data_IF_188200944844
#
_entry.id   IF_188200944844
#
_cell.length_a   1.000
_cell.length_b   1.000
_cell.length_c   1.000
_cell.angle_alpha   90.00
_cell.angle_beta   90.00
_cell.angle_gamma   90.00
#
_symmetry.space_group_name_H-M   'P 1'
#
loop_
_entity.id
_entity.type
_entity.pdbx_description
1 polymer ?
#
# COMPACT_ATOMS: atom_id res chain seq x y z
N UNK A 1 -5.76 23.67 7.85
CA UNK A 1 -4.86 23.24 6.44
C UNK A 1 -5.01 23.51 5.04
N UNK A 2 -4.83 24.55 4.21
CA UNK A 2 -5.46 24.60 2.68
C UNK A 2 -5.12 23.33 2.21
N UNK A 3 -5.85 22.92 0.60
CA UNK A 3 -5.08 22.52 -0.22
C UNK A 3 -3.61 22.83 -0.81
N UNK A 4 -3.21 23.72 -1.35
CA UNK A 4 -1.79 23.84 -1.11
C UNK A 4 -0.93 23.85 -0.03
N UNK A 5 -1.51 23.98 0.97
CA UNK A 5 -0.44 23.11 2.62
C UNK A 5 -0.29 21.89 2.59
N UNK A 6 -1.32 21.09 2.16
CA UNK A 6 -1.21 19.52 1.94
C UNK A 6 -0.30 19.42 0.95
N UNK A 7 -0.37 19.89 0.04
CA UNK A 7 0.63 19.31 -1.31
C UNK A 7 1.69 19.68 -1.20
N UNK A 8 2.22 20.92 -0.39
CA UNK A 8 3.63 20.96 -0.05
C UNK A 8 4.20 20.46 0.92
N UNK A 9 3.05 19.89 2.12
CA UNK A 9 3.64 18.61 2.50
C UNK A 9 4.10 17.57 2.37
N UNK A 10 2.84 17.16 1.29
CA UNK A 10 3.19 15.80 0.65
C UNK A 10 4.36 15.52 -0.42
N UNK A 11 4.69 17.03 -0.97
CA UNK A 11 6.19 16.90 -1.79
C UNK A 11 6.90 17.27 -0.70
N UNK A 12 6.93 17.19 0.42
CA UNK A 12 8.26 16.83 1.54
C UNK A 12 8.59 15.63 2.25
N UNK A 13 7.35 15.10 2.25
CA UNK A 13 7.91 13.16 1.69
C UNK A 13 8.57 12.71 1.09
N UNK A 14 8.69 13.34 -0.50
CA UNK A 14 9.10 12.45 -1.64
C UNK A 14 9.93 13.65 -2.27
N UNK A 15 11.29 13.51 -1.44
CA UNK A 15 12.48 14.85 -1.33
C UNK A 15 13.02 14.91 -3.23
N UNK A 16 13.26 16.15 -3.22
CA UNK A 16 13.85 16.67 -4.69
C UNK A 16 14.78 16.67 -4.03
N UNK A 17 16.04 16.67 -5.43
CA UNK A 17 17.20 16.29 -5.09
C UNK A 17 17.48 17.80 -5.21
N UNK A 18 18.73 18.41 -4.23
CA UNK A 18 18.93 19.60 -3.70
C UNK A 18 19.53 20.74 -4.94
N UNK A 19 18.73 21.25 -5.06
CA UNK A 19 18.69 23.08 -5.85
C UNK A 19 19.48 23.89 -4.86
N UNK A 20 20.63 24.16 -4.81
CA UNK A 20 21.38 24.96 -3.61
C UNK A 20 21.11 26.54 -4.37
N UNK A 21 20.37 27.52 -4.04
CA UNK A 21 20.20 28.52 -3.59
C UNK A 21 20.74 29.25 -2.28
N UNK A 22 21.64 29.96 -2.31
CA UNK A 22 21.93 30.91 -1.02
C UNK A 22 21.36 32.80 -1.76
N UNK A 23 21.47 33.34 -0.59
CA UNK A 23 21.17 34.67 -0.77
C UNK A 23 22.02 35.86 -0.72
N UNK A 24 21.33 36.95 -1.50
CA UNK A 24 22.49 38.39 -1.61
C UNK A 24 23.33 38.94 -0.72
N UNK A 25 24.32 39.16 -0.62
CA UNK A 25 24.83 39.90 0.30
C UNK A 25 26.22 40.79 -0.57
N UNK A 26 26.57 41.88 -0.44
CA UNK A 26 26.47 43.52 -0.65
C UNK A 26 28.64 43.78 -0.56
N UNK A 27 28.69 44.27 -1.86
CA UNK A 27 30.49 45.49 -1.82
C UNK A 27 31.29 45.19 -2.34
N UNK A 28 31.44 45.48 -3.79
CA UNK A 28 32.49 46.28 -4.20
C UNK A 28 34.04 46.07 -4.31
N UNK A 29 35.10 46.14 -4.97
CA UNK A 29 35.63 46.27 -6.41
C UNK A 29 37.10 45.97 -6.48
N UNK A 30 37.58 45.09 -7.44
CA UNK A 30 38.69 44.76 -8.21
C UNK A 30 39.15 43.52 -8.72
N UNK A 31 39.85 43.90 -9.92
CA UNK A 31 40.86 43.21 -10.69
C UNK A 31 40.67 42.80 -11.63
N UNK A 32 40.63 42.91 -13.04
CA UNK A 32 40.45 41.94 -14.34
C UNK A 32 41.90 41.01 -14.39
N UNK A 33 41.07 39.88 -14.93
CA UNK A 33 42.45 38.89 -15.28
C UNK A 33 42.23 38.48 -16.64
N UNK A 34 42.56 38.56 -17.86
CA UNK A 34 42.86 37.99 -19.26
C UNK A 34 42.09 37.12 -19.47
N UNK A 35 41.51 36.74 -20.81
CA UNK A 35 40.74 36.01 -21.32
C UNK A 35 42.06 34.89 -21.80
N UNK A 36 42.03 33.56 -21.35
CA UNK A 36 42.50 31.99 -21.60
C UNK A 36 41.87 31.80 -23.08
N UNK A 37 42.75 31.02 -24.00
CA UNK A 37 42.19 30.79 -25.13
C UNK A 37 41.18 29.79 -25.78
N UNK A 38 40.88 29.49 -26.73
CA UNK A 38 39.30 28.78 -27.33
C UNK A 38 40.00 27.58 -27.42
N UNK A 39 39.76 26.52 -27.24
CA UNK A 39 39.87 25.13 -27.78
C UNK A 39 39.19 24.63 -28.83
N UNK A 40 40.01 23.87 -30.11
CA UNK A 40 39.98 23.89 -31.15
C UNK A 40 37.77 22.77 -31.46
N UNK A 41 37.15 23.59 -32.03
CA UNK A 41 35.92 23.63 -32.75
C UNK A 41 36.32 22.01 -33.60
N UNK A 42 35.21 21.15 -32.90
CA UNK A 42 35.24 19.65 -33.37
C UNK A 42 34.76 19.34 -34.69
N UNK A 43 35.67 19.02 -35.66
CA UNK A 43 35.22 18.68 -36.82
C UNK A 43 33.70 17.64 -37.29
N UNK A 44 33.03 18.01 -38.49
CA UNK A 44 32.15 17.08 -38.26
C UNK A 44 32.08 16.01 -39.26
N UNK A 45 31.41 14.58 -38.99
CA UNK A 45 31.89 13.90 -39.63
C UNK A 45 31.89 13.52 -41.07
N UNK A 46 32.43 12.83 -42.22
CA UNK A 46 32.27 12.82 -43.80
C UNK A 46 31.33 11.63 -43.73
N UNK A 47 30.59 12.05 -44.85
CA UNK A 47 29.20 11.10 -44.87
C UNK A 47 30.03 9.86 -45.73
N UNK A 48 29.48 8.42 -44.93
CA UNK A 48 30.10 7.65 -45.90
C UNK A 48 29.56 6.96 -46.92
N UNK A 49 30.00 6.40 -47.60
CA UNK A 49 29.30 5.79 -49.00
C UNK A 49 28.49 4.50 -48.87
N UNK A 50 27.75 4.52 -49.16
CA UNK A 50 27.13 3.26 -49.52
C UNK A 50 27.39 2.00 -50.17
N UNK A 51 27.59 0.72 -49.41
CA UNK A 51 28.50 -0.67 -49.96
C UNK A 51 26.99 -1.13 -50.93
N UNK A 52 26.97 -1.90 -52.19
CA UNK A 52 26.42 -2.41 -53.21
C UNK A 52 25.66 -3.25 -52.12
N UNK A 53 24.42 -3.22 -52.03
CA UNK A 53 23.89 -4.43 -51.75
C UNK A 53 23.33 -5.74 -52.32
N UNK A 54 23.74 -6.96 -52.62
CA UNK A 54 23.63 -8.09 -52.94
C UNK A 54 22.46 -8.51 -53.08
N UNK A 55 21.25 -8.94 -54.46
CA UNK A 55 20.17 -9.58 -54.25
C UNK A 55 19.97 -10.34 -53.64
N UNK A 56 18.90 -10.49 -52.85
CA UNK A 56 18.39 -11.52 -51.93
C UNK A 56 18.07 -13.33 -52.92
N UNK A 57 18.36 -14.17 -52.38
CA UNK A 57 17.93 -15.37 -52.94
C UNK A 57 16.36 -15.64 -53.28
N UNK A 58 16.08 -16.16 -54.33
CA UNK A 58 14.75 -16.52 -54.91
C UNK A 58 13.87 -17.46 -53.52
N UNK A 59 12.98 -16.98 -52.95
CA UNK A 59 12.44 -17.99 -52.21
C UNK A 59 12.00 -19.04 -52.91
N UNK A 60 12.52 -20.53 -52.04
CA UNK A 60 11.87 -21.81 -52.49
C UNK A 60 10.27 -21.91 -52.02
N UNK A 61 9.64 -23.01 -52.97
CA UNK A 61 8.42 -23.04 -53.23
C UNK A 61 8.00 -23.39 -51.65
N UNK A 62 7.15 -23.08 -50.55
CA UNK A 62 6.45 -23.67 -49.41
C UNK A 62 5.32 -24.62 -49.47
N UNK A 63 5.53 -25.70 -48.93
CA UNK A 63 4.31 -26.08 -49.06
C UNK A 63 3.37 -26.02 -48.13
N UNK A 64 1.93 -25.82 -48.11
CA UNK A 64 1.40 -25.42 -47.20
C UNK A 64 1.08 -26.07 -45.60
N UNK A 65 0.81 -26.18 -44.63
CA UNK A 65 1.20 -26.49 -43.62
C UNK A 65 0.07 -27.70 -43.82
N UNK A 66 -0.41 -28.66 -42.95
CA UNK A 66 -1.35 -29.69 -42.71
C UNK A 66 -2.40 -28.99 -41.95
N UNK A 67 -3.90 -29.29 -42.24
CA UNK A 67 -4.71 -28.71 -41.52
C UNK A 67 -5.02 -28.83 -40.25
N UNK A 68 -4.99 -28.44 -38.74
CA UNK A 68 -5.06 -28.31 -37.94
C UNK A 68 -6.47 -29.57 -37.31
N UNK A 69 -5.57 -30.89 -36.42
CA UNK A 69 -6.83 -31.66 -36.15
C UNK A 69 -7.88 -30.82 -35.03
N UNK A 70 -8.96 -31.31 -34.96
CA UNK A 70 -9.91 -31.09 -33.97
C UNK A 70 -9.05 -31.21 -32.54
N UNK A 71 -8.41 -30.56 -32.01
CA UNK A 71 -8.52 -30.48 -30.14
C UNK A 71 -9.71 -30.56 -29.43
N UNK A 72 -9.65 -32.12 -28.84
CA UNK A 72 -10.35 -32.23 -27.80
C UNK A 72 -10.97 -31.10 -27.04
N UNK A 73 -12.23 -30.49 -26.65
CA UNK A 73 -12.35 -29.52 -25.62
C UNK A 73 -11.87 -29.74 -24.05
N UNK A 74 -10.59 -29.38 -23.23
CA UNK A 74 -10.00 -29.59 -22.29
C UNK A 74 -11.40 -29.71 -21.75
N UNK A 75 -11.00 -30.44 -20.33
CA UNK A 75 -11.97 -30.83 -18.93
C UNK A 75 -12.12 -29.65 -18.15
N UNK A 76 -13.32 -28.99 -18.20
CA UNK A 76 -14.02 -28.19 -17.10
C UNK A 76 -13.71 -28.51 -16.15
N UNK A 77 -12.80 -27.66 -15.38
CA UNK A 77 -12.18 -28.29 -13.92
C UNK A 77 -13.58 -27.66 -13.20
N UNK A 78 -14.26 -28.27 -12.50
CA UNK A 78 -15.65 -27.93 -11.66
C UNK A 78 -15.42 -26.27 -11.06
N UNK A 79 -16.23 -25.74 -10.43
CA UNK A 79 -16.01 -24.06 -9.20
C UNK A 79 -15.45 -25.11 -8.33
N UNK A 80 -14.56 -24.54 -7.75
CA UNK A 80 -14.56 -24.38 -6.19
C UNK A 80 -15.41 -24.66 -5.24
N UNK A 81 -15.58 -25.86 -4.28
CA UNK A 81 -16.40 -25.89 -3.22
C UNK A 81 -16.42 -24.52 -2.19
N UNK A 82 -17.40 -23.97 -1.91
CA UNK A 82 -17.40 -22.80 -1.10
C UNK A 82 -17.08 -23.84 0.07
N UNK A 83 -15.55 -23.47 0.80
CA UNK A 83 -15.55 -23.85 1.99
C UNK A 83 -16.51 -23.27 3.10
N UNK A 84 -16.76 -23.90 4.09
CA UNK A 84 -17.81 -23.69 5.10
C UNK A 84 -16.84 -22.26 5.86
N UNK A 85 -17.24 -20.91 6.04
CA UNK A 85 -16.14 -20.47 6.67
C UNK A 85 -16.81 -20.01 8.30
N UNK A 86 -15.17 -20.24 8.82
CA UNK A 86 -15.44 -20.14 10.44
C UNK A 86 -16.25 -19.49 11.02
N UNK A 87 -16.93 -20.14 12.17
CA UNK A 87 -17.78 -19.91 13.24
C UNK A 87 -17.23 -18.49 14.15
N UNK A 88 -17.56 -17.60 13.76
CA UNK A 88 -17.40 -16.45 14.68
C UNK A 88 -18.03 -16.14 16.22
N UNK A 89 -17.19 -16.05 16.90
CA UNK A 89 -17.93 -15.19 18.03
C UNK A 89 -18.90 -14.56 17.75
N UNK A 90 -20.24 -14.71 18.66
CA UNK A 90 -21.88 -13.99 18.36
C UNK A 90 -21.77 -12.86 18.12
N UNK A 91 -20.70 -12.17 18.60
CA UNK A 91 -20.40 -10.61 18.88
C UNK A 91 -20.11 -9.25 18.26
N UNK A 92 -18.94 -10.53 17.52
CA UNK A 92 -17.92 -9.36 16.67
C UNK A 92 -18.15 -8.47 15.92
N UNK A 93 -19.04 -9.10 14.69
CA UNK A 93 -19.72 -8.48 13.41
C UNK A 93 -18.91 -7.58 12.59
N UNK A 94 -18.64 -7.83 11.37
CA UNK A 94 -17.83 -6.89 10.93
C UNK A 94 -18.20 -5.56 10.40
N UNK A 95 -19.79 -5.66 10.47
CA UNK A 95 -20.54 -4.42 10.31
C UNK A 95 -20.59 -3.40 11.67
N UNK A 96 -20.07 -3.85 12.62
CA UNK A 96 -19.97 -3.17 13.85
C UNK A 96 -18.30 -2.36 13.98
N UNK A 97 -17.18 -3.56 13.59
CA UNK A 97 -15.94 -3.20 13.28
C UNK A 97 -16.01 -1.55 12.64
N UNK A 98 -16.36 -2.17 11.08
CA UNK A 98 -16.29 -1.30 9.81
C UNK A 98 -16.92 0.44 10.26
N UNK A 99 -17.90 0.26 11.23
CA UNK A 99 -18.90 1.60 11.33
C UNK A 99 -18.15 2.02 12.29
N UNK A 100 -17.01 1.64 13.40
CA UNK A 100 -16.06 1.70 14.67
C UNK A 100 -15.31 2.46 14.03
N UNK A 101 -14.52 2.05 12.78
CA UNK A 101 -13.39 2.29 12.58
C UNK A 101 -13.32 3.67 11.71
N UNK A 102 -12.64 4.67 13.08
CA UNK A 102 -12.06 6.14 12.78
C UNK A 102 -12.16 6.52 11.36
N UNK A 103 -11.42 6.14 10.32
CA UNK A 103 -11.53 6.32 8.51
C UNK A 103 -12.44 6.09 8.20
N UNK A 104 -13.82 5.10 8.92
CA UNK A 104 -15.04 4.87 8.26
C UNK A 104 -16.00 5.68 8.96
N UNK A 105 -16.17 5.69 9.86
CA UNK A 105 -17.05 6.57 10.43
C UNK A 105 -17.22 7.59 10.97
N UNK A 106 -15.85 8.41 10.93
CA UNK A 106 -15.35 10.12 10.57
C UNK A 106 -14.88 10.73 9.90
N UNK A 107 -14.00 9.99 8.88
CA UNK A 107 -12.91 10.43 7.90
C UNK A 107 -11.58 10.52 8.54
N UNK A 108 -11.80 10.22 10.28
CA UNK A 108 -10.54 10.47 10.86
C UNK A 108 -8.79 9.44 10.40
N UNK A 109 -8.36 10.08 10.03
CA UNK A 109 -6.57 9.91 9.25
C UNK A 109 -5.40 9.07 11.06
N UNK A 110 -6.06 10.12 11.57
CA UNK A 110 -4.84 10.50 12.68
C UNK A 110 -5.48 10.43 14.16
N UNK A 111 -6.65 9.77 14.44
CA UNK A 111 -7.24 10.13 15.71
C UNK A 111 -6.31 10.40 17.30
N UNK A 112 -4.59 9.91 16.61
CA UNK A 112 -3.83 10.51 17.69
C UNK A 112 -3.21 11.23 17.56
N UNK A 113 -3.47 12.91 17.71
CA UNK A 113 -3.29 14.37 17.57
C UNK A 113 -3.44 14.87 18.40
N UNK A 114 -2.42 15.84 18.61
CA UNK A 114 -2.19 17.49 19.60
C UNK A 114 -3.44 18.35 19.30
N UNK A 115 -3.35 19.31 19.91
CA UNK A 115 -4.83 20.09 19.74
C UNK A 115 -4.49 21.02 18.70
N UNK A 116 -3.44 21.27 18.17
CA UNK A 116 -3.17 21.57 16.92
C UNK A 116 -3.35 21.13 15.23
N UNK A 117 -3.84 19.85 15.74
CA UNK A 117 -4.36 19.02 14.66
C UNK A 117 -2.89 17.93 14.33
N UNK A 118 -2.07 18.23 14.59
CA UNK A 118 -0.72 17.76 14.02
C UNK A 118 -0.98 16.34 14.73
N UNK A 119 -0.51 15.25 13.99
CA UNK A 119 -0.11 13.59 14.81
C UNK A 119 0.90 13.20 15.58
N UNK A 120 0.60 12.58 16.56
CA UNK A 120 1.37 12.79 17.37
C UNK A 120 2.34 11.36 17.17
N UNK A 121 1.73 10.60 16.13
CA UNK A 121 2.92 9.38 15.62
C UNK A 121 2.52 9.64 14.08
N UNK A 122 3.76 9.09 13.68
CA UNK A 122 3.83 8.97 12.11
C UNK A 122 2.98 7.53 11.38
N UNK A 123 3.32 6.42 11.70
CA UNK A 123 1.73 4.96 11.57
C UNK A 123 0.88 5.06 12.69
N UNK A 124 -0.11 5.06 11.84
CA UNK A 124 -1.62 5.11 12.75
C UNK A 124 -2.41 3.93 12.33
N UNK A 125 -2.07 2.84 12.06
CA UNK A 125 -3.06 1.71 11.37
C UNK A 125 -3.06 0.71 12.82
N UNK A 126 -1.79 0.81 13.24
CA UNK A 126 -2.39 0.44 14.84
C UNK A 126 -3.14 1.34 16.02
N UNK A 127 -3.26 2.50 15.50
CA UNK A 127 -3.86 3.61 16.46
C UNK A 127 -5.46 3.08 15.64
N UNK A 128 -5.26 3.46 14.87
CA UNK A 128 -6.70 3.33 14.14
C UNK A 128 -7.30 1.85 14.02
N UNK A 129 -7.08 0.63 14.44
CA UNK A 129 -7.40 -0.09 14.77
C UNK A 129 -7.63 -0.60 16.28
N UNK A 130 -6.65 0.02 16.89
CA UNK A 130 -7.00 -0.34 18.89
C UNK A 130 -8.17 1.06 18.71
N UNK A 131 -8.38 1.92 17.88
CA UNK A 131 -9.72 3.04 18.63
C UNK A 131 -10.92 2.33 17.93
N UNK A 132 -10.81 1.99 16.52
CA UNK A 132 -12.04 0.82 16.71
C UNK A 132 -12.38 -0.16 17.46
N UNK A 133 -11.35 -1.12 17.83
CA UNK A 133 -11.64 -2.38 18.82
C UNK A 133 -12.19 -1.59 20.02
N UNK A 134 -11.43 -0.12 20.95
CA UNK A 134 -11.80 0.36 22.06
C UNK A 134 -13.35 0.42 21.87
N UNK A 135 -13.90 1.01 20.70
CA UNK A 135 -15.25 1.87 20.47
C UNK A 135 -15.83 0.18 20.06
N UNK A 136 -15.82 -0.62 19.86
CA UNK A 136 -16.57 -1.43 19.67
C UNK A 136 -15.95 -2.44 21.05
N UNK A 137 -15.76 -2.12 22.23
CA UNK A 137 -15.42 -2.69 23.45
C UNK A 137 -14.83 -4.27 23.48
N UNK A 138 -13.86 -4.22 22.53
CA UNK A 138 -13.13 -5.54 22.75
C UNK A 138 -11.52 -5.28 22.11
N UNK A 139 -11.06 -4.07 22.96
CA UNK A 139 -9.66 -4.13 23.52
C UNK A 139 -9.77 -4.47 24.76
N UNK A 140 -10.80 -4.68 25.60
CA UNK A 140 -10.62 -5.14 27.27
C UNK A 140 -9.43 -6.14 27.31
N UNK A 141 -8.57 -6.01 28.42
CA UNK A 141 -7.34 -6.32 28.94
C UNK A 141 -6.46 -6.62 27.47
N UNK A 142 -6.00 -5.52 26.69
CA UNK A 142 -5.07 -5.07 26.02
C UNK A 142 -3.91 -4.68 26.96
N UNK A 143 -2.65 -5.13 26.90
CA UNK A 143 -1.61 -5.22 27.68
C UNK A 143 -0.28 -4.72 26.43
N UNK A 144 -0.47 -4.44 25.08
CA UNK A 144 0.60 -3.95 24.26
C UNK A 144 0.79 -2.11 24.73
N UNK A 145 1.60 -1.96 23.85
CA UNK A 145 1.91 -0.59 23.80
C UNK A 145 0.91 0.40 23.93
N UNK A 146 0.79 1.40 24.33
CA UNK A 146 -0.24 2.66 23.86
C UNK A 146 0.59 3.69 24.06
N UNK A 147 -0.25 4.82 23.37
CA UNK A 147 -0.05 5.96 23.42
C UNK A 147 -0.16 6.89 24.55
N UNK A 148 1.09 7.57 25.14
CA UNK A 148 0.98 8.16 26.39
C UNK A 148 0.69 9.87 26.47
N UNK A 149 -0.31 10.17 25.84
CA UNK A 149 -0.71 11.48 25.67
C UNK A 149 -2.21 11.44 26.37
N UNK A 150 -2.53 10.11 27.20
CA UNK A 150 -4.30 9.94 27.90
C UNK A 150 -5.40 9.75 26.72
N UNK A 151 -5.17 9.59 25.63
CA UNK A 151 -6.47 8.61 24.94
C UNK A 151 -6.49 7.53 24.96
N UNK A 152 -7.47 6.61 24.58
CA UNK A 152 -7.86 5.54 25.10
C UNK A 152 -7.95 4.19 24.08
N UNK A 153 -7.26 3.28 23.79
CA UNK A 153 -7.72 2.10 22.62
C UNK A 153 -6.22 2.78 21.98
N UNK A 154 -5.88 3.85 21.89
CA UNK A 154 -4.78 4.01 21.04
C UNK A 154 -3.23 3.06 20.82
N UNK A 155 -3.24 1.73 20.59
CA UNK A 155 -2.65 1.12 20.22
C UNK A 155 -1.36 1.87 19.36
N UNK A 156 -0.10 1.17 20.02
CA UNK A 156 1.19 2.30 18.70
C UNK A 156 1.70 0.81 17.83
N UNK A 157 1.88 -0.19 18.18
CA UNK A 157 2.45 -1.98 17.30
C UNK A 157 1.51 -2.28 16.81
N UNK A 158 1.32 -2.84 15.45
CA UNK A 158 0.73 -3.46 14.98
C UNK A 158 0.89 -5.02 15.10
N UNK A 159 2.31 -5.35 15.20
CA UNK A 159 2.34 -6.88 15.47
C UNK A 159 2.04 -7.22 16.87
N UNK A 160 2.10 -6.26 18.15
CA UNK A 160 1.61 -6.22 19.32
C UNK A 160 0.31 -6.75 19.20
N UNK A 161 -0.38 -5.71 18.63
CA UNK A 161 -2.05 -5.44 18.42
C UNK A 161 -2.34 -7.08 17.83
N UNK A 162 -1.99 -7.83 16.75
CA UNK A 162 -1.73 -8.35 16.00
C UNK A 162 -1.42 -10.13 16.68
N UNK A 163 -1.00 -10.41 17.16
CA UNK A 163 0.06 -11.37 18.29
C UNK A 163 -1.59 -11.07 20.07
N UNK A 164 -1.76 -9.89 19.76
CA UNK A 164 -2.75 -9.88 21.00
C UNK A 164 -4.22 -10.52 20.28
N UNK A 165 -4.73 -10.28 19.32
CA UNK A 165 -5.60 -10.70 18.56
C UNK A 165 -5.75 -12.60 18.53
N UNK A 166 -4.66 -12.76 18.42
CA UNK A 166 -4.17 -14.42 17.94
C UNK A 166 -4.32 -15.02 18.99
N UNK A 167 -3.87 -14.56 20.33
CA UNK A 167 -3.58 -15.08 21.81
C UNK A 167 -4.84 -15.24 22.58
N UNK A 168 -6.64 -14.56 21.81
CA UNK A 168 -8.09 -14.24 21.97
C UNK A 168 -8.49 -15.21 21.09
N UNK A 169 -8.34 -16.72 20.92
CA UNK A 169 -9.38 -17.07 20.18
C UNK A 169 -10.68 -16.90 20.05
N UNK A 170 -10.82 -16.86 21.69
CA UNK A 170 -12.59 -17.37 22.21
C UNK A 170 -13.13 -15.62 21.97
N UNK A 171 -12.53 -14.62 21.73
CA UNK A 171 -13.27 -13.04 21.31
C UNK A 171 -12.89 -13.11 19.59
N UNK A 172 -11.86 -13.52 19.21
CA UNK A 172 -11.45 -13.18 17.38
C UNK A 172 -11.94 -14.32 16.87
N UNK A 173 -11.67 -15.35 17.00
CA UNK A 173 -12.13 -16.31 16.43
C UNK A 173 -10.19 -17.16 15.99
N UNK A 174 -10.77 -17.96 15.41
CA UNK A 174 -9.37 -18.37 14.49
C UNK A 174 -8.58 -17.44 13.50
N UNK A 175 -7.63 -17.29 13.83
CA UNK A 175 -6.58 -16.72 12.58
C UNK A 175 -6.50 -17.61 11.28
N UNK A 176 -6.56 -16.91 10.29
CA UNK A 176 -5.45 -17.65 8.91
C UNK A 176 -4.48 -17.03 8.44
N UNK A 177 -3.07 -17.74 8.76
CA UNK A 177 -1.77 -17.48 8.39
C UNK A 177 -1.25 -18.48 6.92
N UNK A 178 -1.21 -16.67 5.74
CA UNK A 178 -0.55 -17.40 4.91
C UNK A 178 0.89 -16.44 4.18
N UNK A 179 1.77 -17.66 3.56
CA UNK A 179 2.99 -16.52 2.76
C UNK A 179 2.02 -16.31 1.29
N UNK A 180 2.80 -15.41 0.23
CA UNK A 180 2.49 -15.39 -0.81
C UNK A 180 1.26 -15.17 -1.46
N UNK A 181 0.14 -14.18 -0.08
CA UNK A 181 -0.96 -14.10 -0.49
C UNK A 181 -1.57 -13.23 -1.70
N UNK A 182 -2.03 -13.14 -2.40
CA UNK A 182 -2.52 -11.53 -3.22
C UNK A 182 -3.98 -11.09 -2.67
N UNK A 183 -4.22 -9.74 -2.83
CA UNK A 183 -5.42 -9.49 -2.58
C UNK A 183 -6.77 -10.31 -3.11
N UNK A 184 -6.75 -10.96 -4.28
CA UNK A 184 -7.94 -12.10 -4.58
C UNK A 184 -8.05 -12.86 -3.52
N UNK A 185 -7.08 -13.93 -2.84
CA UNK A 185 -7.46 -14.56 -1.98
C UNK A 185 -8.65 -14.59 -1.13
N UNK A 186 -9.03 -12.96 -0.82
CA UNK A 186 -9.90 -12.79 0.03
C UNK A 186 -11.15 -11.54 -0.55
N UNK A 187 -11.41 -11.91 -2.11
CA UNK A 187 -12.16 -11.57 -2.63
C UNK A 187 -13.60 -12.54 -1.59
N UNK A 188 -14.58 -10.99 -1.58
CA UNK A 188 -15.95 -12.02 -1.03
C UNK A 188 -15.83 -12.45 0.76
N UNK A 189 -14.64 -12.34 1.18
CA UNK A 189 -14.70 -12.70 2.81
C UNK A 189 -14.38 -11.06 3.35
N UNK A 190 -15.10 -10.91 4.39
CA UNK A 190 -14.57 -9.26 5.20
C UNK A 190 -13.91 -9.84 6.69
N UNK A 191 -12.99 -9.31 7.20
CA UNK A 191 -12.11 -9.25 8.16
C UNK A 191 -11.44 -8.42 8.79
N UNK A 192 -10.72 -8.90 9.61
CA UNK A 192 -9.36 -8.10 10.16
C UNK A 192 -8.39 -8.50 9.13
N UNK A 193 -7.33 -7.66 8.85
CA UNK A 193 -6.07 -8.16 8.12
C UNK A 193 -5.14 -7.82 8.71
N UNK A 194 -3.90 -8.48 8.74
CA UNK A 194 -2.26 -8.46 8.85
C UNK A 194 -1.65 -8.11 8.17
N UNK A 195 -0.57 -7.33 7.83
CA UNK A 195 0.18 -7.54 6.29
C UNK A 195 1.64 -7.87 7.23
N UNK A 196 2.71 -8.68 7.10
CA UNK A 196 3.60 -8.65 7.90
C UNK A 196 5.27 -8.65 7.45
N UNK A 197 5.83 -7.63 7.92
CA UNK A 197 7.04 -7.02 6.97
C UNK A 197 6.71 -6.97 5.90
N UNK A 198 6.29 -5.45 5.25
CA UNK A 198 5.71 -5.67 4.02
C UNK A 198 6.54 -4.39 3.19
N UNK A 199 7.39 -3.45 4.28
CA UNK A 199 7.61 -1.95 4.23
C UNK A 199 9.17 -2.03 5.40
N UNK A 200 9.67 -0.66 4.61
CA UNK A 200 10.34 0.28 5.67
C UNK A 200 11.85 -0.39 5.61
N UNK A 201 12.41 -0.17 6.68
CA UNK A 201 13.94 -0.76 6.56
C UNK A 201 14.38 -2.19 6.65
N UNK A 202 14.94 -2.93 6.05
CA UNK A 202 14.87 -4.74 6.13
C UNK A 202 13.58 -5.01 6.28
N UNK A 203 12.63 -4.69 5.52
CA UNK A 203 11.47 -4.73 5.17
C UNK A 203 10.33 -5.63 7.03
N UNK A 204 10.64 -4.29 8.01
CA UNK A 204 10.31 -4.85 9.70
C UNK A 204 9.02 -3.77 9.71
N UNK A 205 8.26 -2.94 8.63
CA UNK A 205 7.29 -2.51 9.05
C UNK A 205 5.87 -3.45 8.80
N UNK A 206 4.91 -3.48 9.49
CA UNK A 206 3.59 -4.23 9.36
C UNK A 206 2.37 -2.99 9.23
N UNK A 207 1.26 -3.86 8.78
CA UNK A 207 -0.20 -3.22 8.57
C UNK A 207 -0.72 -3.99 9.72
N UNK A 208 -1.65 -3.61 9.93
CA UNK A 208 -3.24 -3.93 10.47
C UNK A 208 -4.33 -2.87 10.31
N UNK A 209 -5.74 -4.21 9.77
CA UNK A 209 -6.92 -2.93 9.26
C UNK A 209 -7.81 -4.23 9.21
N UNK A 210 -9.29 -3.22 8.79
CA UNK A 210 -9.95 -4.03 8.39
C UNK A 210 -10.31 -4.09 6.66
N UNK A 211 -10.61 -5.30 6.21
CA UNK A 211 -10.93 -5.77 5.18
C UNK A 211 -12.22 -5.77 4.88
N UNK A 212 -12.80 -5.31 3.55
CA UNK A 212 -14.11 -5.56 2.99
C UNK A 212 -14.70 -6.39 2.19
N UNK A 213 -13.52 -7.05 1.86
CA UNK A 213 -14.29 -8.18 0.05
C UNK A 213 -14.29 -7.82 -0.67
N UNK A 214 -13.95 -6.17 -0.87
CA UNK A 214 -14.31 -6.02 -2.26
C UNK A 214 -13.26 -5.99 -3.77
N UNK A 215 -12.10 -5.83 -2.97
CA UNK A 215 -11.00 -5.14 -3.27
C UNK A 215 -11.22 -3.83 -4.70
N UNK A 216 -11.81 -3.14 -4.11
CA UNK A 216 -12.04 -1.61 -4.82
C UNK A 216 -11.64 -0.18 -4.30
N UNK A 217 -10.82 0.19 -4.66
CA UNK A 217 -10.14 1.18 -4.30
C UNK A 217 -10.83 2.35 -4.19
N UNK A 218 -10.73 3.56 -3.26
CA UNK A 218 -11.07 4.69 -3.78
C UNK A 218 -10.37 5.70 -4.53
N UNK A 219 -10.75 5.78 -5.47
CA UNK A 219 -10.44 6.86 -6.38
C UNK A 219 -10.76 8.21 -5.83
N UNK A 220 -10.13 9.24 -5.73
CA UNK A 220 -9.85 10.53 -5.47
C UNK A 220 -11.10 11.35 -5.63
N UNK A 221 -11.78 11.20 -4.01
CA UNK A 221 -12.93 12.31 -3.47
C UNK A 221 -13.92 12.32 -2.19
N UNK A 222 -13.74 13.01 -1.43
CA UNK A 222 -14.52 13.12 -0.15
C UNK A 222 -16.01 12.75 -0.46
N UNK A 223 -16.75 11.67 -0.13
CA UNK A 223 -18.10 11.52 -0.31
C UNK A 223 -18.43 10.58 -1.31
N UNK A 224 -18.59 9.27 -1.05
CA UNK A 224 -19.14 8.15 -1.82
C UNK A 224 -19.45 7.17 -0.44
N UNK A 225 -20.49 6.33 -1.14
CA UNK A 225 -21.38 5.61 -0.04
C UNK A 225 -21.10 3.95 -0.23
N UNK A 226 -20.02 3.43 -0.78
CA UNK A 226 -19.40 2.65 -1.52
C UNK A 226 -18.24 2.03 -0.87
N UNK A 227 -17.53 1.12 0.12
CA UNK A 227 -16.23 0.94 0.72
C UNK A 227 -15.23 1.08 0.45
N UNK A 228 -13.77 0.87 0.98
CA UNK A 228 -12.55 0.62 0.47
C UNK A 228 -12.03 -0.46 0.71
N UNK A 229 -11.40 -1.44 0.08
CA UNK A 229 -11.05 -2.82 -0.10
C UNK A 229 -10.34 -2.78 1.38
N UNK A 230 -9.42 -2.01 1.93
CA UNK A 230 -8.96 -2.01 3.01
C UNK A 230 -9.70 -0.34 3.71
N UNK A 231 -9.86 -0.44 5.44
CA UNK A 231 -10.15 0.79 6.08
C UNK A 231 -8.98 2.06 5.87
N UNK A 232 -7.64 1.61 5.66
CA UNK A 232 -6.27 2.68 5.77
C UNK A 232 -5.41 2.30 4.87
N UNK A 233 -5.39 0.96 4.35
CA UNK A 233 -4.23 0.76 3.48
C UNK A 233 -4.61 0.36 2.08
N UNK A 234 -3.30 0.17 1.13
CA UNK A 234 -3.54 -0.47 -0.10
C UNK A 234 -3.46 -1.92 -0.24
N UNK A 235 -3.80 -2.35 -1.33
CA UNK A 235 -4.05 -3.74 -1.54
C UNK A 235 -3.07 -4.07 -1.89
N UNK A 236 -1.57 -4.03 -2.15
CA UNK A 236 -0.63 -4.10 -3.11
C UNK A 236 0.48 -4.63 -1.39
N UNK A 237 -0.34 -4.15 0.15
CA UNK A 237 0.53 -4.04 1.22
C UNK A 237 0.03 -6.09 0.96
N UNK A 238 -0.89 -6.89 0.55
CA UNK A 238 -1.11 -8.01 0.98
C UNK A 238 -0.08 -8.65 0.04
N UNK A 239 0.45 -8.62 -1.13
CA UNK A 239 1.64 -8.63 -2.02
C UNK A 239 2.49 -9.09 -1.70
N UNK A 240 3.10 -7.98 -1.45
CA UNK A 240 4.39 -7.57 -0.44
C UNK A 240 4.81 -7.70 0.68
N UNK A 241 3.57 -8.84 1.57
CA UNK A 241 3.80 -8.92 2.79
C UNK A 241 4.76 -10.60 2.92
N UNK A 242 5.28 -11.17 3.73
CA UNK A 242 6.18 -11.92 3.79
C UNK A 242 5.00 -13.02 4.49
N UNK A 243 3.87 -12.51 5.32
CA UNK A 243 2.94 -13.20 5.99
C UNK A 243 1.67 -12.15 5.67
N UNK A 244 0.67 -13.22 5.71
CA UNK A 244 -0.80 -12.23 5.69
C UNK A 244 -1.43 -12.95 6.93
N UNK A 245 -2.26 -12.55 7.71
CA UNK A 245 -2.62 -13.16 9.17
C UNK A 245 -4.11 -12.68 8.73
N UNK A 246 -5.32 -13.36 9.00
CA UNK A 246 -6.76 -12.95 8.52
C UNK A 246 -8.08 -13.65 9.59
N UNK A 247 -8.12 -12.15 10.18
CA UNK A 247 -9.59 -13.43 10.68
C UNK A 247 -10.58 -12.79 10.32
N UNK A 248 -11.28 -13.89 9.68
CA UNK A 248 -12.57 -13.62 9.00
C UNK A 248 -14.21 -12.87 9.74
N UNK A 249 -14.92 -12.42 9.64
CA UNK A 249 -15.56 -11.16 9.88
C UNK A 249 -17.09 -11.50 9.54
N UNK A 250 -18.00 -11.73 9.82
CA UNK A 250 -19.62 -12.18 9.00
C UNK A 250 -20.39 -11.30 9.26
#
# INVERSE_FOLDING_TARGET
>A
MNWQEFMNWLRSLFGQPASTSNPAGTTSPGSSPVPAPTGPVPVAPVPAVPTPVTPAPTPLPVTPPPLPVPVAPAPVTPPPVPVPLPQEGPELGFGRLWKNHPNISDGEMFPCRRPDGVPNFGNQCAIRMGTCLYRSNLLQGYDGAECWFGHQGHSLRARELALWLRNHPSTFGKVEIRTGSRWQDYLDRTGIIYCQNFWGENNQGDHIDLWDGTGEFMGGGAFSWEGPAMAGGGLDYIERSEEVWFWPLH
#
